data_IF_122553418417
#
_entry.id   IF_122553418417
#
_cell.length_a   1.000
_cell.length_b   1.000
_cell.length_c   1.000
_cell.angle_alpha   90.00
_cell.angle_beta   90.00
_cell.angle_gamma   90.00
#
_symmetry.space_group_name_H-M   'P 1'
#
loop_
_entity.id
_entity.type
_entity.pdbx_description
1 polymer ?
#
# COMPACT_ATOMS: atom_id res chain seq x y z
N UNK A 1 1.45 7.61 -12.26
CA UNK A 1 2.37 8.53 -11.26
C UNK A 1 2.79 10.20 -12.62
N UNK A 2 3.38 10.91 -11.81
CA UNK A 2 3.63 12.39 -12.85
C UNK A 2 4.11 13.53 -12.01
N UNK A 3 4.61 14.44 -13.40
CA UNK A 3 5.28 15.76 -12.54
C UNK A 3 4.97 16.59 -13.58
N UNK A 4 5.16 17.84 -13.97
CA UNK A 4 5.01 18.88 -15.04
C UNK A 4 4.82 18.70 -16.27
N UNK A 5 6.35 17.55 -16.35
CA UNK A 5 6.92 17.57 -17.64
C UNK A 5 6.50 16.06 -18.05
N UNK A 6 6.68 14.99 -17.33
CA UNK A 6 6.14 13.67 -17.13
C UNK A 6 4.73 12.69 -16.69
N UNK A 7 4.52 12.25 -17.63
CA UNK A 7 3.24 11.62 -16.55
C UNK A 7 3.72 9.59 -17.27
N UNK A 8 4.08 8.84 -15.77
CA UNK A 8 4.53 7.39 -16.06
C UNK A 8 2.95 6.67 -16.29
N UNK A 9 3.03 5.90 -17.29
CA UNK A 9 1.64 5.03 -17.41
C UNK A 9 1.82 3.61 -18.04
N UNK A 10 0.83 2.82 -18.16
CA UNK A 10 1.59 1.05 -18.34
C UNK A 10 1.60 1.47 -20.19
N UNK A 11 2.41 0.60 -20.73
CA UNK A 11 2.57 0.84 -22.14
C UNK A 11 1.03 0.38 -22.68
N UNK A 12 1.23 0.58 -23.82
CA UNK A 12 -0.40 0.61 -24.78
C UNK A 12 0.46 -0.03 -26.18
N UNK A 13 -0.22 -0.98 -27.02
CA UNK A 13 0.11 -1.65 -28.25
C UNK A 13 0.36 -0.43 -29.52
N UNK A 14 -0.48 0.83 -28.86
CA UNK A 14 -0.49 1.79 -29.84
C UNK A 14 0.69 2.58 -29.96
N UNK A 15 1.27 2.50 -28.78
CA UNK A 15 3.19 2.93 -28.79
C UNK A 15 3.61 2.40 -29.43
N UNK A 16 3.65 1.33 -29.74
CA UNK A 16 4.70 0.68 -31.01
C UNK A 16 5.16 1.77 -31.73
N UNK A 17 5.01 2.06 -32.85
CA UNK A 17 5.21 3.54 -33.91
C UNK A 17 6.47 4.31 -32.83
N UNK A 18 5.66 4.77 -31.72
CA UNK A 18 6.87 5.64 -31.37
C UNK A 18 8.20 4.79 -30.36
N UNK A 19 7.83 3.52 -29.82
CA UNK A 19 8.84 2.79 -29.51
C UNK A 19 10.25 2.63 -30.52
N UNK A 20 9.04 2.11 -31.94
CA UNK A 20 10.42 1.70 -32.55
C UNK A 20 11.13 2.63 -33.19
N UNK A 21 10.64 3.92 -33.07
CA UNK A 21 11.41 5.17 -33.65
C UNK A 21 12.59 5.50 -32.84
N UNK A 22 12.14 5.48 -31.49
CA UNK A 22 13.35 5.55 -30.58
C UNK A 22 14.18 3.98 -30.29
N UNK A 23 13.98 3.11 -30.06
CA UNK A 23 14.69 1.63 -29.86
C UNK A 23 15.27 1.19 -31.27
N UNK A 24 14.93 1.60 -32.06
CA UNK A 24 15.72 1.19 -33.64
C UNK A 24 16.81 1.99 -33.21
N UNK A 25 17.37 3.36 -32.82
CA UNK A 25 18.41 3.78 -32.43
C UNK A 25 19.64 3.03 -31.85
N UNK A 26 20.96 2.89 -32.66
CA UNK A 26 21.60 2.40 -32.16
C UNK A 26 22.86 2.75 -30.87
N UNK A 27 21.99 3.69 -30.62
CA UNK A 27 22.59 4.55 -29.22
C UNK A 27 22.15 4.11 -28.07
N UNK A 28 20.42 3.51 -28.38
CA UNK A 28 19.66 3.34 -27.64
C UNK A 28 19.83 2.29 -27.06
N UNK A 29 19.21 1.00 -27.46
CA UNK A 29 19.04 -0.41 -27.03
C UNK A 29 20.74 -0.35 -26.12
N UNK A 30 21.72 -0.95 -27.24
CA UNK A 30 23.19 -1.64 -26.35
C UNK A 30 23.47 -0.47 -25.10
N UNK A 31 22.77 0.94 -24.78
CA UNK A 31 23.45 1.30 -23.34
C UNK A 31 22.92 0.62 -22.49
N UNK A 32 21.54 0.11 -22.99
CA UNK A 32 20.53 -0.44 -21.85
C UNK A 32 20.63 -2.22 -22.28
N UNK A 33 21.38 -3.00 -22.51
CA UNK A 33 21.38 -4.27 -22.81
C UNK A 33 20.90 -4.91 -24.27
N UNK A 34 19.89 -4.18 -24.76
CA UNK A 34 19.10 -5.17 -25.61
C UNK A 34 20.02 -4.36 -26.96
N UNK A 35 19.53 -5.21 -27.89
CA UNK A 35 19.74 -5.17 -30.00
C UNK A 35 18.66 -4.16 -30.25
N UNK A 36 18.90 -3.05 -31.39
CA UNK A 36 18.26 -1.99 -31.66
C UNK A 36 16.86 -2.78 -32.59
N UNK A 37 15.47 -2.43 -32.47
CA UNK A 37 14.50 -2.83 -32.30
C UNK A 37 14.75 -3.07 -33.88
N UNK A 38 13.91 -3.84 -34.76
CA UNK A 38 14.11 -3.86 -36.61
C UNK A 38 13.01 -3.61 -36.86
N UNK A 39 11.64 -3.75 -36.34
CA UNK A 39 10.34 -3.08 -37.27
C UNK A 39 9.36 -2.91 -36.12
N UNK A 40 8.59 -2.16 -36.57
CA UNK A 40 7.44 -1.70 -35.45
C UNK A 40 6.49 -3.26 -34.56
N UNK A 41 6.53 -4.07 -35.44
CA UNK A 41 5.45 -5.23 -35.20
C UNK A 41 6.51 -6.17 -33.56
N UNK A 42 8.31 -6.05 -34.09
CA UNK A 42 8.83 -6.79 -32.88
C UNK A 42 8.62 -5.40 -31.87
N UNK A 43 8.78 -4.29 -31.88
CA UNK A 43 8.49 -2.84 -30.96
C UNK A 43 7.21 -3.91 -30.69
N UNK A 44 6.24 -3.57 -30.72
CA UNK A 44 4.70 -4.70 -30.34
C UNK A 44 4.75 -5.49 -29.64
N UNK A 45 5.59 -6.53 -30.42
CA UNK A 45 5.52 -7.91 -29.37
C UNK A 45 6.37 -7.31 -28.18
N UNK A 46 7.53 -6.61 -28.00
CA UNK A 46 8.26 -5.91 -26.99
C UNK A 46 7.67 -5.86 -25.90
N UNK A 47 6.04 -4.40 -26.34
CA UNK A 47 5.30 -4.07 -25.75
C UNK A 47 4.50 -5.05 -24.66
N UNK A 48 4.30 -5.89 -25.30
CA UNK A 48 3.23 -7.23 -24.77
C UNK A 48 3.94 -8.13 -23.95
N UNK A 49 5.05 -8.63 -24.48
CA UNK A 49 5.91 -9.44 -23.48
C UNK A 49 6.83 -9.29 -22.42
N UNK A 50 7.53 -7.78 -22.46
CA UNK A 50 8.18 -7.25 -21.62
C UNK A 50 7.57 -6.44 -21.12
N UNK A 51 7.42 -4.97 -21.86
CA UNK A 51 6.96 -3.52 -21.23
C UNK A 51 5.65 -3.77 -20.64
N UNK A 52 4.68 -4.91 -20.79
CA UNK A 52 3.23 -5.00 -20.41
C UNK A 52 3.32 -5.43 -19.01
N UNK A 53 4.25 -5.04 -18.25
CA UNK A 53 4.48 -5.95 -16.77
C UNK A 53 3.90 -4.80 -16.13
N UNK A 54 2.85 -5.20 -14.88
CA UNK A 54 2.90 -4.05 -13.90
C UNK A 54 3.75 -2.90 -13.04
N UNK A 55 4.94 -3.64 -13.19
CA UNK A 55 5.86 -3.02 -12.75
C UNK A 55 6.84 -2.09 -13.57
N UNK A 56 6.76 -2.12 -14.97
CA UNK A 56 7.21 -1.35 -16.27
C UNK A 56 5.99 0.20 -16.88
N UNK A 57 6.63 1.17 -17.02
CA UNK A 57 6.13 2.18 -17.53
C UNK A 57 6.77 3.00 -18.34
N UNK A 58 5.69 3.22 -19.34
CA UNK A 58 6.18 4.36 -20.33
C UNK A 58 6.76 5.88 -19.97
N UNK A 59 7.15 6.63 -19.88
CA UNK A 59 7.68 8.09 -19.89
C UNK A 59 7.29 8.88 -20.98
N UNK A 60 5.80 9.37 -20.63
CA UNK A 60 4.73 9.88 -21.89
C UNK A 60 5.65 11.16 -21.59
N UNK A 61 6.33 11.85 -22.83
CA UNK A 61 6.00 13.36 -22.64
C UNK A 61 5.21 14.31 -22.64
N UNK A 62 4.47 15.08 -21.51
CA UNK A 62 3.32 15.85 -21.76
C UNK A 62 2.82 17.00 -22.94
N UNK A 63 3.94 17.14 -23.28
CA UNK A 63 3.73 18.20 -24.36
C UNK A 63 3.32 17.67 -25.88
N UNK A 64 3.66 16.48 -25.94
CA UNK A 64 3.51 15.41 -26.89
C UNK A 64 2.47 14.52 -26.89
N UNK A 65 1.98 14.25 -25.93
CA UNK A 65 1.35 12.56 -25.61
C UNK A 65 2.04 11.45 -25.48
N UNK A 66 3.21 11.39 -26.20
CA UNK A 66 3.93 10.22 -26.29
C UNK A 66 5.00 9.61 -25.66
N UNK A 67 5.43 8.60 -25.64
CA UNK A 67 6.64 7.56 -25.01
C UNK A 67 7.75 8.53 -25.57
N UNK A 68 9.05 8.52 -24.21
CA UNK A 68 9.72 8.50 -24.93
C UNK A 68 11.18 8.24 -24.30
N UNK A 69 10.60 6.82 -23.69
CA UNK A 69 11.05 6.07 -22.87
C UNK A 69 10.58 5.03 -21.67
N UNK A 70 11.53 4.35 -21.05
CA UNK A 70 10.78 3.32 -19.98
C UNK A 70 11.40 3.78 -18.64
N UNK A 71 10.86 3.57 -17.91
CA UNK A 71 11.38 3.03 -16.18
C UNK A 71 10.56 2.22 -15.48
N UNK A 72 10.89 1.20 -14.90
CA UNK A 72 10.70 0.29 -13.55
C UNK A 72 11.39 -0.22 -12.81
N UNK A 73 10.70 -1.31 -11.96
CA UNK A 73 11.95 -1.98 -11.46
C UNK A 73 11.19 -3.88 -11.74
N UNK A 74 12.26 -4.50 -11.00
CA UNK A 74 11.88 -5.83 -11.41
C UNK A 74 11.99 -6.28 -9.80
N UNK A 75 11.37 -7.02 -9.62
CA UNK A 75 10.71 -7.93 -8.47
C UNK A 75 12.46 -8.79 -8.17
N UNK A 76 12.39 -9.26 -7.28
CA UNK A 76 13.29 -10.15 -6.57
C UNK A 76 13.59 -11.14 -7.61
N UNK A 77 14.81 -12.09 -8.18
CA UNK A 77 14.60 -13.05 -8.97
C UNK A 77 14.73 -12.37 -10.26
N UNK A 78 13.88 -11.85 -10.84
CA UNK A 78 13.73 -11.39 -12.14
C UNK A 78 15.12 -10.45 -12.90
N UNK A 79 16.17 -10.02 -12.04
CA UNK A 79 17.29 -8.93 -12.62
C UNK A 79 18.31 -9.65 -12.19
N UNK A 80 19.29 -8.78 -12.75
CA UNK A 80 20.57 -9.59 -12.61
C UNK A 80 21.62 -9.37 -11.59
N UNK A 81 20.64 -8.78 -10.29
CA UNK A 81 21.32 -8.79 -8.79
C UNK A 81 20.63 -9.73 -7.85
N UNK A 82 21.43 -10.44 -7.30
CA UNK A 82 20.79 -11.26 -6.44
C UNK A 82 20.57 -10.09 -5.09
N UNK A 83 19.55 -10.27 -4.93
CA UNK A 83 18.72 -9.30 -3.58
C UNK A 83 18.03 -10.21 -2.86
N UNK A 84 17.06 -9.21 -1.64
CA UNK A 84 16.53 -9.83 -0.47
C UNK A 84 15.31 -10.02 -1.39
N UNK A 85 13.93 -11.05 -0.23
CA UNK A 85 12.44 -11.25 -1.30
C UNK A 85 11.38 -9.85 -1.43
N UNK A 86 12.24 -8.75 -0.27
CA UNK A 86 11.06 -7.64 -0.09
C UNK A 86 11.82 -6.71 -1.47
N UNK A 87 13.04 -6.53 -1.88
CA UNK A 87 14.03 -5.59 -2.53
C UNK A 87 13.28 -5.47 -4.10
N UNK A 88 14.06 -4.62 -4.81
CA UNK A 88 13.82 -4.34 -6.35
C UNK A 88 14.69 -3.94 -6.97
N UNK A 89 14.81 -4.37 -8.50
CA UNK A 89 16.21 -3.71 -9.03
C UNK A 89 15.70 -2.77 -10.08
N UNK A 90 15.61 -1.21 -9.88
CA UNK A 90 15.46 -0.65 -10.95
C UNK A 90 16.03 -0.39 -12.19
N UNK A 91 15.31 -0.42 -13.34
CA UNK A 91 15.83 -0.14 -15.39
C UNK A 91 14.94 1.11 -15.77
N UNK A 92 15.82 1.28 -16.31
CA UNK A 92 15.21 2.45 -17.24
C UNK A 92 15.99 2.71 -18.64
N UNK A 93 15.40 3.16 -19.86
CA UNK A 93 15.78 3.83 -21.08
C UNK A 93 15.48 5.18 -21.33
N UNK A 94 16.15 6.47 -22.45
CA UNK A 94 15.66 7.35 -22.52
C UNK A 94 15.94 6.93 -24.10
N UNK A 95 14.92 8.16 -24.89
CA UNK A 95 15.15 8.12 -26.38
C UNK A 95 16.44 9.21 -26.29
N UNK A 96 17.16 9.09 -27.18
CA UNK A 96 18.22 10.15 -27.39
C UNK A 96 17.91 11.31 -27.45
N UNK A 97 17.39 12.36 -27.86
CA UNK A 97 16.83 13.70 -28.12
C UNK A 97 16.16 13.91 -26.85
N UNK A 98 16.34 13.41 -25.67
CA UNK A 98 15.75 13.65 -24.39
C UNK A 98 16.92 13.61 -23.18
N UNK A 99 18.09 13.22 -23.79
CA UNK A 99 19.26 12.81 -22.79
C UNK A 99 19.91 14.36 -22.37
N UNK A 100 20.39 14.10 -21.37
CA UNK A 100 20.99 15.34 -20.65
C UNK A 100 19.98 16.76 -19.87
N UNK A 101 18.30 16.28 -20.07
CA UNK A 101 17.41 16.74 -19.84
C UNK A 101 16.99 17.12 -18.57
N UNK A 102 17.92 16.16 -17.30
CA UNK A 102 17.27 15.52 -16.60
C UNK A 102 15.69 14.80 -16.19
N UNK A 103 15.44 14.39 -17.46
CA UNK A 103 14.33 13.94 -17.55
C UNK A 103 14.40 12.11 -16.48
N UNK A 104 15.05 11.38 -16.92
CA UNK A 104 15.49 10.10 -16.66
C UNK A 104 15.57 9.95 -15.22
N UNK A 105 16.08 11.24 -14.76
CA UNK A 105 15.99 11.21 -13.15
C UNK A 105 14.39 11.38 -12.17
N UNK A 106 14.01 12.76 -13.06
CA UNK A 106 12.86 12.73 -12.44
C UNK A 106 11.79 11.76 -12.73
N UNK A 107 11.66 10.75 -13.58
CA UNK A 107 11.06 9.84 -13.78
C UNK A 107 11.80 8.15 -12.63
N UNK A 108 12.61 8.23 -12.60
CA UNK A 108 13.16 7.22 -11.48
C UNK A 108 12.84 7.83 -9.91
N UNK A 109 13.16 9.29 -10.01
CA UNK A 109 12.19 9.66 -8.60
C UNK A 109 10.74 9.22 -8.20
N UNK A 110 9.62 9.21 -9.48
CA UNK A 110 8.77 9.15 -8.96
C UNK A 110 8.20 6.97 -8.64
N UNK A 111 8.91 6.28 -9.78
CA UNK A 111 9.46 4.78 -9.27
C UNK A 111 9.75 4.55 -7.97
N UNK A 112 11.28 5.67 -7.63
CA UNK A 112 11.63 5.29 -6.04
C UNK A 112 10.88 5.33 -5.13
N UNK A 113 9.58 6.43 -5.04
CA UNK A 113 8.42 6.66 -4.14
C UNK A 113 7.74 6.00 -4.20
N UNK A 114 7.41 5.54 -5.56
CA UNK A 114 6.29 4.54 -5.71
C UNK A 114 6.93 3.03 -4.77
N UNK A 115 7.94 2.71 -5.22
CA UNK A 115 8.41 1.35 -4.51
C UNK A 115 8.68 1.51 -2.89
N UNK A 116 9.39 2.88 -2.52
CA UNK A 116 9.10 2.97 -0.76
C UNK A 116 7.84 2.93 -0.29
N UNK A 117 6.76 3.68 -0.75
CA UNK A 117 5.49 4.18 -0.10
C UNK A 117 4.42 3.15 -0.71
N UNK A 118 4.14 2.50 -1.69
CA UNK A 118 3.45 1.73 -1.89
C UNK A 118 3.91 0.02 -2.18
N UNK A 119 4.60 -0.13 -2.80
CA UNK A 119 5.49 -1.66 -2.72
C UNK A 119 5.91 -1.66 -1.53
N UNK A 120 6.33 -0.64 -0.40
CA UNK A 120 7.37 -1.02 0.69
C UNK A 120 8.49 -1.43 0.99
N UNK A 121 8.98 -1.74 -0.14
CA UNK A 121 10.29 -2.29 -0.66
C UNK A 121 11.24 -1.84 0.63
N UNK A 122 12.39 -2.73 0.60
CA UNK A 122 13.21 -2.76 1.60
C UNK A 122 14.68 -1.97 1.37
N UNK A 123 14.62 -2.73 0.12
CA UNK A 123 16.41 -1.85 -0.44
C UNK A 123 15.89 -1.75 -1.90
N UNK A 124 16.45 -0.72 -2.90
CA UNK A 124 16.51 -0.79 -4.29
C UNK A 124 17.57 -0.64 -4.71
N UNK A 125 17.69 -1.95 -5.71
CA UNK A 125 18.97 -1.74 -6.11
C UNK A 125 18.99 -1.54 -7.87
N UNK A 126 20.44 -1.05 -8.59
CA UNK A 126 20.45 -1.16 -9.66
C UNK A 126 22.16 -0.75 -10.24
N UNK A 127 21.99 -1.51 -11.66
CA UNK A 127 22.92 -1.55 -12.13
C UNK A 127 23.28 -0.73 -13.12
N UNK A 128 24.70 -0.75 -13.75
CA UNK A 128 25.32 -0.06 -15.27
C UNK A 128 26.30 -0.34 -15.60
N UNK A 129 26.44 -0.23 -16.72
CA UNK A 129 27.71 -0.92 -17.33
C UNK A 129 28.62 0.43 -17.38
N UNK A 130 29.94 -0.27 -16.69
CA UNK A 130 30.88 0.83 -16.57
C UNK A 130 31.27 1.24 -17.80
N UNK A 131 30.86 1.46 -19.25
CA UNK A 131 30.91 1.96 -20.25
C UNK A 131 29.79 3.27 -20.18
N UNK A 132 28.89 3.19 -19.69
CA UNK A 132 28.02 4.03 -19.46
C UNK A 132 27.45 4.97 -18.31
N UNK A 133 28.51 5.76 -17.58
CA UNK A 133 28.28 6.21 -16.78
C UNK A 133 27.49 7.43 -16.24
N UNK A 134 26.64 7.25 -17.39
CA UNK A 134 26.03 8.51 -17.54
C UNK A 134 24.26 7.56 -17.18
N UNK A 135 23.93 6.38 -17.01
CA UNK A 135 23.06 5.81 -16.69
C UNK A 135 23.27 5.50 -14.51
N UNK A 136 24.61 5.34 -14.43
CA UNK A 136 24.88 5.25 -13.03
C UNK A 136 24.78 6.90 -12.18
N UNK A 137 25.02 7.89 -12.97
CA UNK A 137 24.56 9.03 -12.54
C UNK A 137 23.23 9.73 -12.22
N UNK A 138 22.48 9.25 -12.96
CA UNK A 138 20.72 8.83 -12.66
C UNK A 138 20.16 8.47 -11.45
N UNK A 139 21.20 7.44 -11.21
CA UNK A 139 20.73 6.68 -9.72
C UNK A 139 21.41 7.67 -8.67
N UNK A 140 22.67 7.57 -9.23
CA UNK A 140 23.28 8.58 -7.74
C UNK A 140 22.90 9.53 -7.59
N UNK A 141 21.88 10.78 -8.31
CA UNK A 141 21.15 11.63 -8.39
C UNK A 141 19.64 11.51 -7.52
N UNK A 142 18.86 10.33 -7.76
CA UNK A 142 18.16 9.84 -6.62
C UNK A 142 18.26 9.13 -5.56
N UNK A 143 19.59 8.97 -4.90
CA UNK A 143 20.23 8.60 -4.19
C UNK A 143 20.78 7.67 -4.07
N UNK A 144 21.20 7.13 -4.96
CA UNK A 144 21.73 5.39 -5.14
C UNK A 144 22.81 5.64 -4.35
N UNK A 145 23.88 5.11 -3.90
CA UNK A 145 25.31 4.19 -3.29
C UNK A 145 26.08 3.17 -3.94
N UNK A 146 27.02 3.34 -4.14
CA UNK A 146 27.88 2.55 -4.89
C UNK A 146 28.25 1.55 -3.57
N UNK A 147 27.95 0.21 -4.38
CA UNK A 147 28.27 -0.70 -3.16
C UNK A 147 29.70 -1.38 -3.52
N UNK A 148 30.63 -1.01 -4.39
CA UNK A 148 32.07 -1.81 -4.77
C UNK A 148 31.58 -2.82 -5.19
N UNK A 149 30.53 -3.07 -5.56
CA UNK A 149 30.34 -4.39 -6.02
C UNK A 149 30.27 -4.38 -7.54
N UNK A 150 30.95 -5.05 -8.37
CA UNK A 150 31.37 -5.04 -9.65
C UNK A 150 30.86 -6.85 -10.42
N UNK A 151 29.79 -7.11 -11.48
CA UNK A 151 29.43 -8.04 -11.57
C UNK A 151 29.14 -8.17 -13.44
N UNK A 152 29.71 -9.63 -13.95
CA UNK A 152 29.61 -9.66 -15.50
C UNK A 152 28.06 -10.32 -15.44
N UNK A 153 27.54 -9.24 -16.44
CA UNK A 153 25.84 -9.28 -17.13
C UNK A 153 25.93 -10.06 -18.53
N UNK A 154 25.64 -10.90 -18.49
CA UNK A 154 24.88 -11.57 -19.98
C UNK A 154 24.32 -10.54 -20.62
N UNK A 155 25.16 -9.47 -22.02
CA UNK A 155 24.63 -8.92 -22.62
C UNK A 155 23.86 -9.58 -23.80
N UNK A 156 22.76 -9.38 -23.62
CA UNK A 156 21.53 -9.80 -24.78
C UNK A 156 21.93 -9.65 -25.99
N UNK A 157 22.73 -8.70 -26.39
CA UNK A 157 23.02 -8.27 -27.49
C UNK A 157 24.70 -7.84 -27.58
N UNK A 158 24.92 -8.99 -28.94
CA UNK A 158 26.30 -8.96 -28.91
C UNK A 158 27.35 -10.11 -28.94
N UNK A 159 26.45 -10.92 -27.88
CA UNK A 159 26.93 -12.18 -27.32
C UNK A 159 28.58 -12.05 -26.32
N UNK A 160 28.70 -10.70 -25.47
CA UNK A 160 29.75 -10.84 -24.78
C UNK A 160 29.48 -10.38 -23.56
N UNK A 161 29.95 -10.82 -22.21
CA UNK A 161 29.68 -9.98 -20.73
C UNK A 161 30.59 -8.84 -20.84
N UNK A 162 29.29 -8.04 -20.21
CA UNK A 162 29.58 -6.77 -19.96
C UNK A 162 29.65 -6.52 -18.20
N UNK A 163 30.78 -5.93 -17.87
CA UNK A 163 30.63 -5.46 -16.90
C UNK A 163 29.85 -4.43 -16.36
N UNK A 164 29.31 -4.62 -14.69
CA UNK A 164 28.37 -3.26 -14.43
C UNK A 164 29.02 -3.26 -13.02
N UNK A 165 28.34 -2.11 -12.73
CA UNK A 165 28.76 -1.40 -10.78
C UNK A 165 27.13 -1.41 -10.59
N UNK A 166 26.72 -1.92 -9.40
CA UNK A 166 25.71 -2.47 -8.62
C UNK A 166 25.94 -1.35 -7.67
N UNK A 167 24.66 -0.21 -7.69
CA UNK A 167 24.46 0.55 -6.49
C UNK A 167 23.12 0.20 -5.70
N UNK A 168 22.68 0.71 -4.63
CA UNK A 168 22.06 0.36 -3.65
C UNK A 168 21.16 1.73 -3.26
N UNK A 169 19.71 1.83 -2.52
CA UNK A 169 19.13 2.74 -2.24
C UNK A 169 18.13 2.14 -1.04
N UNK A 170 18.84 2.38 0.49
CA UNK A 170 18.16 1.73 1.46
C UNK A 170 16.86 2.61 1.31
N UNK A 171 15.79 1.91 1.52
CA UNK A 171 14.28 2.41 2.33
C UNK A 171 14.46 3.04 3.59
N UNK A 172 15.50 4.25 3.90
CA UNK A 172 14.99 4.90 5.09
C UNK A 172 14.45 5.09 6.25
N UNK A 173 13.12 5.10 5.51
CA UNK A 173 11.40 5.20 6.05
C UNK A 173 11.23 3.79 6.27
N UNK A 174 11.58 2.78 5.92
CA UNK A 174 11.74 2.07 6.56
C UNK A 174 12.36 1.36 7.58
N UNK A 175 13.85 1.71 7.99
CA UNK A 175 14.35 2.32 9.27
C UNK A 175 14.72 3.04 10.18
N UNK A 176 13.04 3.86 10.34
CA UNK A 176 12.74 4.33 11.42
C UNK A 176 12.41 3.19 12.07
N UNK A 177 12.94 2.97 13.43
CA UNK A 177 12.67 1.93 14.11
C UNK A 177 11.46 1.63 13.94
N UNK A 178 10.66 0.22 14.54
CA UNK A 178 9.62 -0.33 13.87
C UNK A 178 9.03 0.60 14.83
N UNK A 179 7.54 1.16 14.43
CA UNK A 179 7.12 2.17 15.08
C UNK A 179 6.46 0.90 16.05
N UNK A 180 6.47 1.17 18.04
CA UNK A 180 6.52 0.61 18.91
C UNK A 180 4.93 1.07 18.45
N UNK A 181 3.71 -0.21 18.55
CA UNK A 181 2.46 -0.20 18.62
C UNK A 181 2.03 -1.13 19.60
N UNK A 182 1.63 -0.22 20.44
CA UNK A 182 1.49 -1.05 21.50
C UNK A 182 -0.22 -1.24 21.82
N UNK A 183 -0.84 -1.62 22.13
CA UNK A 183 -2.42 -2.48 22.28
C UNK A 183 -2.46 -2.53 23.76
N UNK A 184 -3.48 -1.12 24.44
CA UNK A 184 -3.64 -1.55 25.91
C UNK A 184 -5.16 -1.32 26.05
N UNK A 185 -5.63 -1.29 27.35
CA UNK A 185 -6.80 -1.35 27.54
C UNK A 185 -6.41 0.82 27.41
N UNK A 186 -7.73 1.02 27.32
CA UNK A 186 -8.10 2.45 27.76
C UNK A 186 -8.19 2.72 28.87
N UNK A 187 -7.79 4.36 29.40
CA UNK A 187 -7.82 4.81 31.01
C UNK A 187 -8.43 6.22 30.81
N UNK A 188 -9.03 6.95 31.45
CA UNK A 188 -9.44 8.64 31.85
C UNK A 188 -8.38 9.36 30.93
N UNK A 189 -7.16 8.86 31.09
CA UNK A 189 -6.14 9.98 30.09
C UNK A 189 -5.84 9.75 28.81
N UNK A 190 -7.26 8.94 28.15
CA UNK A 190 -7.06 8.68 26.94
C UNK A 190 -8.62 9.77 26.50
N UNK A 191 -9.52 10.01 27.22
CA UNK A 191 -10.57 10.61 27.13
C UNK A 191 -10.81 11.86 25.92
N UNK A 192 -9.60 12.61 26.56
CA UNK A 192 -9.38 14.16 25.67
C UNK A 192 -8.64 13.56 24.07
N UNK A 193 -8.01 12.46 23.73
CA UNK A 193 -7.88 12.20 22.60
C UNK A 193 -8.60 11.26 22.02
N UNK A 194 -9.61 10.30 22.53
CA UNK A 194 -11.17 9.41 22.13
C UNK A 194 -11.91 10.80 21.24
N UNK A 195 -12.37 11.52 22.59
CA UNK A 195 -13.52 12.49 21.69
C UNK A 195 -12.74 13.45 20.63
N UNK A 196 -11.66 13.59 20.41
CA UNK A 196 -10.97 14.57 19.61
C UNK A 196 -10.81 13.87 18.09
N UNK A 197 -10.63 12.70 18.54
CA UNK A 197 -10.37 11.92 17.06
C UNK A 197 -11.57 11.07 16.60
N UNK A 198 -12.77 11.07 17.85
CA UNK A 198 -14.21 10.71 17.41
C UNK A 198 -14.54 12.08 16.81
N UNK A 199 -14.83 13.12 17.19
CA UNK A 199 -15.23 14.58 16.45
C UNK A 199 -14.44 14.56 15.11
N UNK A 200 -13.16 14.33 15.04
CA UNK A 200 -12.83 14.48 13.07
C UNK A 200 -12.92 13.43 12.21
N UNK A 201 -14.09 12.64 12.64
CA UNK A 201 -14.29 11.76 12.30
C UNK A 201 -15.99 11.49 12.22
N UNK A 202 -16.49 12.74 12.49
CA UNK A 202 -18.22 12.32 12.76
C UNK A 202 -18.76 12.41 11.18
N UNK A 203 -18.35 12.57 10.15
CA UNK A 203 -18.74 12.08 9.19
C UNK A 203 -19.10 10.63 8.53
N UNK A 204 -18.63 9.75 9.37
CA UNK A 204 -18.53 8.27 9.53
C UNK A 204 -18.82 7.73 10.80
N UNK A 205 -19.28 8.63 12.12
CA UNK A 205 -19.49 8.03 13.04
C UNK A 205 -20.51 8.74 13.99
N UNK A 206 -21.13 8.46 14.75
CA UNK A 206 -22.17 8.85 15.65
C UNK A 206 -21.21 10.12 15.91
N UNK A 207 -21.80 11.29 16.94
CA UNK A 207 -21.42 12.10 17.68
C UNK A 207 -21.56 11.59 18.96
N UNK A 208 -19.94 11.71 19.61
CA UNK A 208 -19.92 11.57 21.09
C UNK A 208 -18.96 12.83 22.04
N UNK A 209 -19.83 13.31 23.10
CA UNK A 209 -19.61 14.49 23.92
C UNK A 209 -19.11 13.42 24.94
N UNK A 210 -18.06 14.16 26.40
CA UNK A 210 -17.90 13.09 27.46
C UNK A 210 -18.60 12.47 28.15
N UNK A 211 -20.32 12.76 28.15
CA UNK A 211 -20.92 12.26 28.81
C UNK A 211 -21.34 10.69 28.22
N UNK A 212 -21.61 10.84 26.86
CA UNK A 212 -21.24 9.90 26.39
C UNK A 212 -20.64 8.50 26.37
N UNK A 213 -19.58 9.26 26.17
CA UNK A 213 -17.83 8.60 26.33
C UNK A 213 -17.84 7.49 27.59
N UNK A 214 -18.19 8.55 28.80
CA UNK A 214 -18.03 7.33 30.09
C UNK A 214 -19.22 6.83 30.15
N UNK A 215 -20.59 6.95 29.51
CA UNK A 215 -21.26 5.94 29.68
C UNK A 215 -21.30 5.09 29.01
N UNK A 216 -20.67 5.21 27.80
CA UNK A 216 -20.19 4.35 26.52
C UNK A 216 -18.87 3.30 27.64
N UNK A 217 -18.01 3.58 28.17
CA UNK A 217 -16.77 2.88 28.89
C UNK A 217 -17.06 2.23 30.02
N UNK A 218 -18.33 2.56 30.55
CA UNK A 218 -19.10 2.09 31.52
C UNK A 218 -20.13 0.12 31.48
N UNK A 219 -20.16 0.33 29.47
CA UNK A 219 -20.86 -0.64 29.37
C UNK A 219 -20.04 -1.61 28.07
N UNK A 220 -18.60 -0.94 28.11
CA UNK A 220 -17.96 -1.71 26.68
C UNK A 220 -16.81 -3.02 27.58
N UNK A 221 -17.09 -3.96 27.05
CA UNK A 221 -16.23 -5.06 27.08
C UNK A 221 -14.66 -5.04 27.01
N UNK A 222 -14.39 -4.28 25.69
CA UNK A 222 -13.05 -4.24 25.13
C UNK A 222 -13.04 -2.10 24.83
N UNK A 223 -12.40 -1.46 25.49
CA UNK A 223 -12.24 -0.31 25.32
C UNK A 223 -10.47 -0.32 25.40
N UNK A 224 -9.99 -0.24 24.15
CA UNK A 224 -9.01 -0.40 23.58
C UNK A 224 -8.07 0.79 22.69
N UNK A 225 -6.57 1.45 23.27
CA UNK A 225 -5.90 2.53 22.99
C UNK A 225 -4.79 1.37 21.95
N UNK A 226 -4.10 1.89 20.54
CA UNK A 226 -3.16 1.75 20.43
C UNK A 226 -2.65 3.27 20.54
N UNK A 227 -1.24 2.41 20.84
CA UNK A 227 -0.60 3.62 20.79
C UNK A 227 0.91 3.49 19.57
N UNK A 228 1.36 4.44 19.26
CA UNK A 228 2.53 4.51 18.25
C UNK A 228 4.03 5.50 19.09
N UNK A 229 5.02 5.03 19.00
CA UNK A 229 6.26 5.73 19.90
C UNK A 229 5.71 6.23 20.81
N UNK A 230 4.57 5.54 21.84
CA UNK A 230 4.28 6.47 23.20
C UNK A 230 2.72 7.26 22.83
N UNK A 231 2.29 7.67 21.85
CA UNK A 231 1.82 8.72 21.00
C UNK A 231 0.36 7.67 21.01
N UNK A 232 -1.16 8.29 21.46
CA UNK A 232 -2.01 7.82 21.25
C UNK A 232 -2.54 7.60 19.96
N UNK A 233 -2.89 6.63 19.36
CA UNK A 233 -2.88 6.70 17.46
C UNK A 233 -4.41 6.11 17.00
N UNK A 234 -5.28 5.31 17.61
CA UNK A 234 -6.40 5.08 17.66
C UNK A 234 -6.83 4.36 19.27
N UNK A 235 -8.24 4.23 18.70
CA UNK A 235 -8.93 4.04 19.71
C UNK A 235 -10.24 2.81 19.19
N UNK A 236 -10.87 1.81 19.55
CA UNK A 236 -11.38 0.59 19.76
C UNK A 236 -12.63 0.53 20.76
N UNK A 237 -13.85 0.51 20.62
CA UNK A 237 -14.68 0.27 21.36
C UNK A 237 -15.62 -0.99 21.28
N UNK A 238 -15.86 -1.87 22.03
CA UNK A 238 -16.67 -3.55 21.45
C UNK A 238 -17.54 -3.95 22.81
N UNK A 239 -18.76 -3.84 22.42
CA UNK A 239 -20.09 -4.65 23.81
C UNK A 239 -19.85 -5.90 23.44
N UNK A 240 -20.50 -6.82 24.96
CA UNK A 240 -21.12 -7.84 24.71
C UNK A 240 -22.54 -7.88 24.30
N UNK A 241 -22.96 -8.82 24.57
CA UNK A 241 -24.23 -9.24 24.48
C UNK A 241 -24.58 -8.70 25.82
N UNK A 242 -26.46 -8.80 26.09
CA UNK A 242 -27.17 -8.24 27.31
C UNK A 242 -26.71 -6.54 27.81
N UNK A 243 -26.15 -5.82 26.67
CA UNK A 243 -25.99 -3.92 27.13
C UNK A 243 -26.80 -3.49 27.28
N UNK A 244 -28.06 -4.20 28.00
CA UNK A 244 -29.41 -3.45 27.62
C UNK A 244 -29.78 -1.96 27.26
N UNK A 245 -29.13 -1.26 28.30
CA UNK A 245 -28.88 0.13 27.95
C UNK A 245 -28.27 0.93 26.85
N UNK A 246 -27.17 0.01 26.02
CA UNK A 246 -27.21 0.62 24.62
C UNK A 246 -28.04 0.46 23.99
N UNK A 247 -28.71 2.23 23.29
CA UNK A 247 -29.43 2.58 22.83
C UNK A 247 -29.28 2.53 20.94
N UNK A 248 -28.44 1.88 20.61
CA UNK A 248 -28.06 1.47 19.20
C UNK A 248 -28.86 0.51 18.82
N UNK A 249 -29.50 0.78 17.23
CA UNK A 249 -30.70 0.08 16.76
C UNK A 249 -29.24 -1.09 15.60
N UNK A 250 -28.38 -0.68 15.62
CA UNK A 250 -27.44 -2.01 14.85
C UNK A 250 -27.22 -3.18 16.28
N UNK A 251 -26.88 -2.59 17.47
CA UNK A 251 -26.78 -3.61 18.04
C UNK A 251 -27.80 -4.41 18.46
N UNK A 252 -29.19 -3.86 18.91
CA UNK A 252 -30.65 -4.40 19.16
C UNK A 252 -31.06 -5.85 17.67
N UNK A 253 -30.46 -5.23 16.58
CA UNK A 253 -30.42 -6.17 15.74
C UNK A 253 -29.84 -7.36 15.71
N UNK A 254 -28.39 -7.17 16.43
CA UNK A 254 -27.42 -8.27 16.48
C UNK A 254 -27.76 -9.44 17.50
N UNK A 255 -28.01 -8.41 19.12
CA UNK A 255 -28.73 -8.87 20.19
C UNK A 255 -30.46 -9.63 20.16
N UNK A 256 -31.00 -9.56 18.99
CA UNK A 256 -32.18 -10.17 18.35
C UNK A 256 -31.85 -11.76 17.75
N UNK A 257 -30.21 -11.63 17.12
CA UNK A 257 -29.91 -12.36 15.72
C UNK A 257 -29.43 -13.52 16.81
N UNK A 258 -28.10 -13.20 17.81
CA UNK A 258 -27.47 -13.94 18.66
C UNK A 258 -27.54 -14.11 19.72
N UNK A 259 -27.43 -14.78 20.49
CA UNK A 259 -27.15 -15.19 21.93
C UNK A 259 -25.75 -14.86 22.72
N UNK A 260 -24.56 -14.60 21.80
CA UNK A 260 -23.55 -14.33 22.30
C UNK A 260 -22.56 -13.32 21.13
N UNK A 261 -21.93 -12.88 21.13
CA UNK A 261 -21.34 -11.99 20.61
C UNK A 261 -21.04 -10.64 20.75
N UNK A 262 -19.48 -10.52 20.24
CA UNK A 262 -18.60 -9.03 20.37
C UNK A 262 -19.59 -7.82 19.70
N UNK A 263 -19.50 -6.61 19.69
CA UNK A 263 -20.02 -5.85 18.81
C UNK A 263 -19.35 -4.77 19.17
N UNK A 264 -18.35 -4.29 17.61
CA UNK A 264 -17.27 -3.13 17.73
C UNK A 264 -18.39 -2.21 17.45
N UNK A 265 -18.58 -1.64 18.64
CA UNK A 265 -19.44 -0.37 18.24
C UNK A 265 -18.55 0.89 17.17
N UNK A 266 -17.49 1.14 17.45
CA UNK A 266 -16.22 2.09 16.90
C UNK A 266 -14.87 1.55 16.68
N UNK A 267 -14.15 2.14 15.37
CA UNK A 267 -12.82 1.86 15.50
C UNK A 267 -12.56 2.86 15.04
N UNK A 268 -11.54 3.75 15.09
CA UNK A 268 -10.85 4.82 14.89
C UNK A 268 -9.52 5.56 14.53
N UNK A 269 -8.92 5.03 13.71
CA UNK A 269 -7.50 5.54 13.43
C UNK A 269 -7.30 6.92 12.97
N UNK A 270 -6.48 7.97 13.42
CA UNK A 270 -6.14 9.36 13.47
C UNK A 270 -5.55 9.17 12.31
N UNK A 271 -5.62 9.93 11.37
CA UNK A 271 -5.09 10.09 9.74
C UNK A 271 -3.65 9.97 10.13
N UNK A 272 -2.28 10.71 10.73
CA UNK A 272 -1.29 10.46 10.74
C UNK A 272 -1.14 9.17 10.73
N UNK A 273 -1.24 8.35 11.51
CA UNK A 273 -1.37 6.75 11.56
C UNK A 273 -2.00 5.74 10.64
N UNK A 274 -2.63 6.06 9.52
CA UNK A 274 -3.73 5.09 8.92
C UNK A 274 -2.34 4.82 7.74
N UNK A 275 -2.60 3.74 7.78
CA UNK A 275 -1.36 2.53 7.07
C UNK A 275 -0.40 2.04 7.56
N UNK A 276 -0.59 2.11 8.95
CA UNK A 276 0.32 1.46 10.02
C UNK A 276 0.06 -0.20 10.25
N UNK A 277 -1.21 -1.00 10.04
CA UNK A 277 -1.99 -1.76 10.05
C UNK A 277 -2.12 -1.85 11.17
N UNK A 278 -2.24 -1.08 11.88
CA UNK A 278 -2.99 -0.43 13.48
C UNK A 278 -4.61 -1.64 13.67
N UNK A 279 -5.67 -0.90 12.65
CA UNK A 279 -6.55 -1.54 12.77
C UNK A 279 -6.74 -3.12 12.53
N UNK A 280 -5.61 -4.01 12.04
CA UNK A 280 -5.59 -5.07 11.93
C UNK A 280 -5.01 -5.94 13.24
N UNK A 281 -4.29 -4.94 13.85
CA UNK A 281 -3.75 -5.45 15.39
C UNK A 281 -5.00 -5.77 16.51
N UNK A 282 -5.52 -4.15 16.62
CA UNK A 282 -6.88 -4.04 17.08
C UNK A 282 -7.98 -5.02 16.76
N UNK A 283 -8.17 -5.67 15.68
CA UNK A 283 -9.27 -6.75 15.76
C UNK A 283 -8.52 -7.94 16.40
N UNK A 284 -7.32 -7.88 15.95
CA UNK A 284 -6.86 -9.17 16.61
C UNK A 284 -7.10 -9.28 17.54
N UNK A 285 -6.44 -8.36 18.75
CA UNK A 285 -6.98 -8.32 19.92
C UNK A 285 -8.31 -8.77 20.28
N UNK A 286 -9.46 -7.91 19.38
CA UNK A 286 -10.83 -8.05 19.67
C UNK A 286 -11.24 -10.02 19.27
N UNK A 287 -10.98 -10.44 18.23
CA UNK A 287 -10.78 -11.75 18.03
C UNK A 287 -9.91 -12.59 19.26
N UNK A 288 -9.17 -12.40 19.69
CA UNK A 288 -8.18 -13.34 20.94
C UNK A 288 -9.02 -13.03 21.98
N UNK A 289 -9.50 -12.07 22.32
CA UNK A 289 -10.83 -11.57 23.67
C UNK A 289 -11.99 -12.70 23.27
N UNK A 290 -12.44 -12.58 22.47
CA UNK A 290 -13.25 -13.33 21.61
C UNK A 290 -13.40 -14.96 21.89
N UNK A 291 -11.90 -15.68 21.46
CA UNK A 291 -11.70 -16.31 21.85
C UNK A 291 -11.29 -17.32 23.41
N UNK A 292 -11.44 -16.58 24.35
CA UNK A 292 -10.48 -16.69 25.03
C UNK A 292 -12.03 -16.77 26.20
N UNK A 293 -12.81 -15.95 25.32
CA UNK A 293 -14.36 -16.21 26.21
C UNK A 293 -15.55 -16.94 25.55
N UNK A 294 -14.58 -17.31 24.45
CA UNK A 294 -15.65 -18.25 23.71
C UNK A 294 -16.70 -17.95 23.14
N UNK A 295 -16.41 -16.69 22.73
CA UNK A 295 -17.91 -16.09 22.38
C UNK A 295 -17.51 -16.55 20.32
N UNK A 296 -18.65 -16.72 19.70
CA UNK A 296 -18.87 -17.45 18.39
C UNK A 296 -18.51 -16.48 17.36
N UNK A 297 -18.97 -15.02 17.42
CA UNK A 297 -19.02 -13.65 16.43
C UNK A 297 -18.57 -12.71 17.15
N UNK A 298 -17.88 -11.82 15.90
CA UNK A 298 -17.63 -10.51 16.33
C UNK A 298 -18.43 -9.93 15.10
N UNK A 299 -19.20 -8.74 15.72
CA UNK A 299 -20.11 -7.89 14.54
C UNK A 299 -19.59 -6.51 14.53
N UNK A 300 -20.05 -5.56 13.72
CA UNK A 300 -20.41 -4.66 13.36
C UNK A 300 -21.20 -4.26 12.59
N UNK A 301 -21.10 -2.26 12.29
CA UNK A 301 -21.77 -2.24 10.90
C UNK A 301 -20.76 -1.41 10.17
N UNK A 302 -21.03 -1.20 9.03
CA UNK A 302 -20.34 -0.20 8.02
C UNK A 302 -21.47 0.67 6.77
N UNK A 303 -21.63 1.92 6.92
CA UNK A 303 -21.96 2.60 5.89
C UNK A 303 -21.99 1.95 4.80
N UNK A 304 -23.11 1.64 4.30
CA UNK A 304 -23.58 1.87 2.44
C UNK A 304 -24.05 2.71 1.72
N UNK A 305 -24.86 3.75 2.55
CA UNK A 305 -25.10 5.16 2.32
C UNK A 305 -24.91 6.33 3.43
N UNK A 306 -23.99 7.67 3.58
CA UNK A 306 -22.74 7.05 1.88
C UNK A 306 -22.39 6.14 1.86
N UNK A 307 -21.45 5.96 0.97
CA UNK A 307 -20.80 4.60 0.44
C UNK A 307 -19.39 4.64 1.09
N UNK A 308 -18.87 3.53 2.38
CA UNK A 308 -17.25 3.31 2.78
C UNK A 308 -16.97 2.35 2.33
N UNK A 309 -16.10 2.53 1.01
CA UNK A 309 -15.68 1.33 0.60
C UNK A 309 -13.85 1.20 1.64
N UNK A 310 -13.89 2.31 2.30
CA UNK A 310 -12.56 1.53 2.35
C UNK A 310 -12.77 0.97 3.83
N UNK A 311 -13.65 0.90 4.43
CA UNK A 311 -14.34 0.41 5.78
C UNK A 311 -14.63 -1.22 4.86
N UNK A 312 -15.45 -1.13 3.93
CA UNK A 312 -15.90 -2.53 3.78
C UNK A 312 -15.02 -3.30 2.81
N UNK A 313 -14.07 -2.82 2.58
CA UNK A 313 -12.82 -3.79 2.36
C UNK A 313 -12.32 -4.23 3.01
N UNK A 314 -12.03 -3.25 4.37
CA UNK A 314 -10.98 -3.81 5.47
C UNK A 314 -11.65 -4.70 6.26
N UNK A 315 -12.84 -5.19 5.96
CA UNK A 315 -13.77 -5.68 7.52
C UNK A 315 -13.62 -7.09 6.58
N UNK A 316 -13.80 -6.58 4.89
CA UNK A 316 -13.51 -8.14 4.27
C UNK A 316 -12.26 -8.93 4.36
N UNK A 317 -11.83 -8.11 4.13
CA UNK A 317 -10.21 -8.28 4.76
C UNK A 317 -10.39 -9.42 6.04
N UNK A 318 -10.45 -8.88 6.66
CA UNK A 318 -10.44 -9.25 8.14
C UNK A 318 -11.23 -10.68 8.47
N UNK A 319 -12.10 -11.27 7.20
CA UNK A 319 -12.86 -12.51 7.48
C UNK A 319 -15.12 -11.84 7.83
N UNK A 320 -15.08 -10.42 7.37
CA UNK A 320 -16.42 -10.35 7.92
C UNK A 320 -17.07 -10.59 6.30
N UNK A 321 -18.70 -10.45 7.09
CA UNK A 321 -19.43 -11.00 5.93
C UNK A 321 -20.84 -10.32 6.13
N UNK A 322 -21.39 -9.53 5.10
CA UNK A 322 -22.90 -9.25 5.49
C UNK A 322 -23.91 -9.94 5.89
N UNK A 323 -24.72 -10.10 7.04
CA UNK A 323 -25.50 -10.56 6.84
C UNK A 323 -26.99 -9.94 7.31
N UNK A 324 -26.86 -8.73 6.85
CA UNK A 324 -28.11 -7.89 6.81
C UNK A 324 -28.16 -6.82 6.54
N UNK A 325 -28.49 -5.57 6.27
CA UNK A 325 -28.76 -4.00 6.00
C UNK A 325 -30.49 -3.62 6.43
N UNK A 326 -29.10 -2.45 7.07
CA UNK A 326 -30.28 -1.75 8.24
C UNK A 326 -30.37 -0.12 8.13
N UNK A 327 -31.72 0.52 7.31
CA UNK A 327 -31.66 1.89 7.70
C UNK A 327 -31.69 2.27 9.19
N UNK A 328 -31.28 3.18 9.77
CA UNK A 328 -30.56 3.87 10.81
C UNK A 328 -31.46 5.54 11.19
N UNK A 329 -32.60 5.19 11.57
CA UNK A 329 -33.57 6.60 11.88
C UNK A 329 -32.83 7.95 12.22
N UNK A 330 -31.66 7.65 13.31
CA UNK A 330 -30.99 8.69 14.11
C UNK A 330 -29.97 9.40 13.45
N UNK A 331 -29.64 8.51 12.15
CA UNK A 331 -28.15 9.38 11.24
C UNK A 331 -28.29 9.70 9.76
N UNK A 332 -30.24 8.98 9.40
CA UNK A 332 -30.31 9.00 8.41
C UNK A 332 -29.34 8.00 7.27
N UNK A 333 -28.29 7.08 7.60
CA UNK A 333 -27.69 6.46 7.04
C UNK A 333 -28.16 5.04 6.77
N UNK A 334 -28.08 4.64 5.49
CA UNK A 334 -27.89 3.00 5.50
C UNK A 334 -26.48 2.36 5.65
N UNK A 335 -26.74 0.86 6.52
CA UNK A 335 -25.55 0.31 6.80
C UNK A 335 -25.58 -1.28 6.34
N UNK A 336 -24.61 -1.80 6.28
CA UNK A 336 -24.29 -3.36 6.17
C UNK A 336 -23.44 -3.52 7.71
N UNK A 337 -24.63 -4.61 8.11
CA UNK A 337 -24.59 -5.22 9.31
C UNK A 337 -23.41 -6.44 8.89
N UNK A 338 -22.59 -6.65 9.62
CA UNK A 338 -21.55 -7.83 9.34
C UNK A 338 -20.99 -8.45 10.43
N UNK A 339 -20.53 -9.47 10.56
CA UNK A 339 -20.01 -10.48 11.10
C UNK A 339 -18.97 -11.51 10.66
N UNK A 340 -18.22 -11.63 11.67
CA UNK A 340 -17.11 -12.78 11.55
C UNK A 340 -17.16 -13.69 12.78
N UNK A 341 -17.02 -14.87 11.75
CA UNK A 341 -16.81 -15.64 12.86
C UNK A 341 -15.31 -16.54 14.00
N UNK A 342 -15.57 -16.36 14.89
CA UNK A 342 -14.13 -16.66 15.86
C UNK A 342 -13.89 -18.00 15.83
N UNK A 343 -13.03 -18.29 14.83
CA UNK A 343 -12.77 -19.96 14.53
C UNK A 343 -11.32 -20.25 15.33
N UNK A 344 -10.75 -21.47 15.70
CA UNK A 344 -10.02 -21.80 16.35
C UNK A 344 -8.44 -21.75 15.11
N UNK A 345 -8.90 -21.57 14.07
CA UNK A 345 -7.78 -21.63 12.76
C UNK A 345 -7.94 -20.29 11.83
N UNK A 346 -8.49 -19.18 12.87
CA UNK A 346 -8.09 -17.78 11.93
C UNK A 346 -6.59 -17.58 12.16
N UNK A 347 -5.95 -17.88 12.43
CA UNK A 347 -4.31 -17.36 12.39
C UNK A 347 -4.00 -17.28 10.72
N UNK A 348 -3.91 -15.72 10.31
CA UNK A 348 -4.00 -15.26 9.27
C UNK A 348 -2.80 -15.98 8.18
N UNK A 349 -3.38 -16.10 7.07
CA UNK A 349 -2.50 -16.43 6.12
C UNK A 349 -2.19 -15.01 5.56
N UNK A 350 -0.96 -13.95 6.06
CA UNK A 350 -0.51 -13.22 5.93
C UNK A 350 1.09 -12.93 5.60
N UNK A 351 1.33 -14.64 5.24
CA UNK A 351 2.95 -14.49 4.38
C UNK A 351 2.36 -15.04 3.02
N UNK A 352 2.13 -14.41 2.10
CA UNK A 352 2.65 -14.68 0.43
C UNK A 352 2.67 -13.33 0.12
#
# INVERSE_FOLDING_TARGET
METDRILLRHWQEADAETLFKYASDPDVGPQAGWAPHQSVEESRQIIREVFGQDFMWAIIWKETGKPIGCVGYLPSGMGNIEMGDNDGEVGYWMAKPYWNQGICTEALRLVVDYCFTVKRFDTLWGDFFVDNPASGRVMVKCGFKDTGQELYCEHLYGGSNRLVKVLKLKNYCNNKMEKQIIIRPACEQDYAFVLKTNLDNVEVLSPMNADRLKFLATMTEQFLVAEVDGQSASFLMALREGADRYDSENYRWFSAKYDSFLYVDRIVIAEPYRHLGIGTRLYQAVFDHAKELRIPFVTCEVDTIPYNEISLNFHKKMGFREVGTQYVHLNGVTVSLQEARVNEECIMNNEQ
#
